data_IF_976342416086
#
_entry.id   IF_976342416086
#
_cell.length_a   1.000
_cell.length_b   1.000
_cell.length_c   1.000
_cell.angle_alpha   90.00
_cell.angle_beta   90.00
_cell.angle_gamma   90.00
#
_symmetry.space_group_name_H-M   'P 1'
#
loop_
_entity.id
_entity.type
_entity.pdbx_description
1 polymer ?
#
# COMPACT_ATOMS: atom_id res chain seq x y z
N UNK A 1 10.15 10.14 -13.29
CA UNK A 1 9.70 8.69 -13.62
C UNK A 1 8.06 8.63 -14.26
N UNK A 2 8.15 7.28 -14.66
CA UNK A 2 6.52 7.23 -15.29
C UNK A 2 5.67 7.42 -14.07
N UNK A 3 6.16 6.71 -12.89
CA UNK A 3 5.26 6.69 -11.80
C UNK A 3 4.91 8.35 -10.68
N UNK A 4 6.05 9.25 -11.31
CA UNK A 4 5.65 10.58 -10.86
C UNK A 4 4.96 11.25 -11.81
N UNK A 5 5.07 10.97 -13.08
CA UNK A 5 3.78 11.71 -14.10
C UNK A 5 2.58 10.91 -13.92
N UNK A 6 2.02 9.83 -13.37
CA UNK A 6 0.78 9.34 -13.01
C UNK A 6 0.17 9.91 -12.18
N UNK A 7 1.28 10.03 -10.55
CA UNK A 7 0.59 10.82 -9.95
C UNK A 7 0.21 12.17 -9.79
N UNK A 8 0.94 12.69 -11.31
CA UNK A 8 0.38 14.35 -11.63
C UNK A 8 -0.92 14.33 -12.32
N UNK A 9 -1.06 13.39 -12.96
CA UNK A 9 -2.11 12.79 -13.77
C UNK A 9 -3.60 12.48 -13.01
N UNK A 10 -3.52 12.11 -11.73
CA UNK A 10 -4.31 11.78 -10.40
C UNK A 10 -4.75 10.62 -10.17
N UNK A 11 -4.12 9.60 -10.57
CA UNK A 11 -3.83 7.95 -10.54
C UNK A 11 -3.36 7.92 -9.56
N UNK A 12 -3.55 8.18 -8.22
CA UNK A 12 -2.95 7.60 -7.00
C UNK A 12 -2.03 6.57 -6.90
N UNK A 13 -3.34 5.58 -6.78
CA UNK A 13 -3.32 3.98 -7.20
C UNK A 13 -2.83 3.72 -7.38
N UNK A 14 -2.79 3.78 -8.97
CA UNK A 14 -1.67 2.92 -9.45
C UNK A 14 0.41 3.55 -9.40
N UNK A 15 0.18 4.98 -9.23
CA UNK A 15 1.13 5.53 -8.76
C UNK A 15 1.72 4.64 -7.43
N UNK A 16 0.99 4.54 -6.53
CA UNK A 16 1.01 3.77 -5.24
C UNK A 16 1.85 2.05 -5.52
N UNK A 17 1.37 1.58 -6.28
CA UNK A 17 1.65 0.36 -6.79
C UNK A 17 3.06 0.63 -7.13
N UNK A 18 2.89 1.27 -8.78
CA UNK A 18 3.96 1.01 -9.26
C UNK A 18 5.33 0.91 -8.45
N UNK A 19 5.16 2.88 -7.45
CA UNK A 19 6.71 2.78 -6.54
C UNK A 19 6.98 1.98 -5.87
N UNK A 20 5.94 1.67 -5.02
CA UNK A 20 5.88 0.43 -4.20
C UNK A 20 6.45 -0.73 -4.67
N UNK A 21 6.54 -1.43 -5.63
CA UNK A 21 6.92 -2.69 -6.13
C UNK A 21 8.38 -1.89 -6.87
N UNK A 22 8.34 -0.91 -7.37
CA UNK A 22 9.94 -0.50 -7.60
C UNK A 22 10.63 -0.04 -6.25
N UNK A 23 10.03 0.20 -5.64
CA UNK A 23 11.41 0.31 -4.11
C UNK A 23 11.78 -0.72 -3.37
N UNK A 24 10.39 -1.24 -3.47
CA UNK A 24 10.64 -2.85 -2.76
C UNK A 24 11.76 -3.67 -3.38
N UNK A 25 12.05 -3.72 -4.87
CA UNK A 25 12.64 -4.36 -5.56
C UNK A 25 14.28 -3.98 -5.33
N UNK A 26 13.95 -2.53 -5.64
CA UNK A 26 15.41 -2.06 -5.61
C UNK A 26 15.89 -2.42 -3.92
N UNK A 27 15.43 -2.30 -2.60
CA UNK A 27 15.42 -2.24 -1.15
C UNK A 27 15.71 -3.82 -0.68
N UNK A 28 15.31 -4.81 -1.78
CA UNK A 28 15.81 -5.75 -1.34
C UNK A 28 14.00 -6.38 -0.58
N UNK A 29 13.20 -5.81 -0.90
CA UNK A 29 12.02 -6.49 0.25
C UNK A 29 11.21 -6.83 -0.47
N UNK A 30 10.55 -8.02 0.43
CA UNK A 30 9.64 -9.13 -0.33
C UNK A 30 8.29 -8.38 -0.71
N UNK A 31 8.11 -8.24 -1.70
CA UNK A 31 7.05 -7.72 -3.09
C UNK A 31 5.74 -8.19 -2.78
N UNK A 32 5.98 -9.74 -2.40
CA UNK A 32 4.75 -10.42 -1.89
C UNK A 32 3.73 -10.05 -1.03
N UNK A 33 4.07 -9.27 -0.13
CA UNK A 33 3.38 -8.67 0.48
C UNK A 33 2.50 -7.76 0.33
N UNK A 34 3.10 -7.31 -0.89
CA UNK A 34 1.84 -6.31 -1.82
C UNK A 34 1.11 -6.89 -3.06
N UNK A 35 1.31 -8.02 -3.32
CA UNK A 35 0.54 -8.45 -4.53
C UNK A 35 -0.10 -9.77 -3.76
N UNK A 36 0.16 -10.00 -2.73
CA UNK A 36 -1.45 -10.93 -2.09
C UNK A 36 -1.91 -10.01 -1.75
N UNK A 37 -1.87 -9.07 -1.41
CA UNK A 37 -3.16 -7.49 -0.68
C UNK A 37 -3.60 -7.55 -2.30
N UNK A 38 -2.97 -7.39 -3.26
CA UNK A 38 -3.82 -7.25 -4.66
C UNK A 38 -4.14 -8.19 -4.61
N UNK A 39 -4.07 -10.08 -4.88
CA UNK A 39 -4.87 -10.68 -4.95
C UNK A 39 -6.26 -10.39 -4.26
N UNK A 40 -5.71 -10.70 -2.59
CA UNK A 40 -7.03 -10.33 -2.16
C UNK A 40 -8.10 -9.32 -2.25
N UNK A 41 -7.92 -8.23 -3.33
CA UNK A 41 -9.02 -7.47 -3.51
C UNK A 41 -8.66 -6.19 -3.23
N UNK A 42 -7.27 -5.41 -2.66
CA UNK A 42 -6.73 -4.33 -2.56
C UNK A 42 -7.15 -3.21 -3.86
N UNK A 43 -7.33 -2.08 -3.99
CA UNK A 43 -7.53 -1.40 -4.91
C UNK A 43 -5.71 -0.91 -5.56
N UNK A 44 -5.35 -0.62 -4.48
CA UNK A 44 -3.71 -0.56 -4.68
C UNK A 44 -2.85 -0.98 -3.59
N UNK A 45 -1.46 -1.59 -3.38
CA UNK A 45 -0.54 -1.67 -2.33
C UNK A 45 1.07 -1.81 -2.95
N UNK A 46 1.63 -1.61 -1.88
CA UNK A 46 2.84 -1.21 -1.66
C UNK A 46 3.70 -0.73 -1.07
N UNK A 47 4.68 -0.68 -1.46
CA UNK A 47 5.87 -0.26 -0.08
C UNK A 47 5.74 1.09 0.57
N UNK A 48 5.44 1.38 1.76
CA UNK A 48 5.47 2.75 2.11
C UNK A 48 6.59 3.26 2.99
N UNK A 49 6.55 4.59 2.63
CA UNK A 49 8.14 5.40 3.29
C UNK A 49 9.13 4.70 2.85
N UNK A 50 9.67 5.29 3.75
CA UNK A 50 11.56 4.51 3.58
C UNK A 50 12.04 3.25 4.18
N UNK A 51 10.68 2.75 4.25
CA UNK A 51 10.64 0.88 4.68
C UNK A 51 10.72 0.81 6.15
N UNK A 52 10.63 -0.10 6.67
CA UNK A 52 9.56 -1.71 6.67
C UNK A 52 8.42 -1.75 6.21
N UNK A 53 7.64 -0.91 5.99
CA UNK A 53 6.45 -1.12 6.13
C UNK A 53 5.44 -1.07 4.68
N UNK A 54 4.47 -2.23 4.44
CA UNK A 54 3.56 -1.91 3.68
C UNK A 54 2.04 -1.71 3.84
N UNK A 55 1.37 -1.05 2.88
CA UNK A 55 0.64 -0.28 2.75
C UNK A 55 -0.30 -1.11 1.73
N UNK A 56 -1.67 -0.94 2.25
CA UNK A 56 -3.01 -1.46 0.76
C UNK A 56 -3.93 -0.34 1.11
N UNK A 57 -4.65 0.05 0.02
CA UNK A 57 -5.83 0.56 -0.34
C UNK A 57 -6.82 -0.35 -0.19
N UNK A 58 -8.11 -0.36 0.52
CA UNK A 58 -9.04 -1.45 -0.05
C UNK A 58 -10.40 -0.72 0.32
N UNK A 59 -11.40 -1.73 -0.23
CA UNK A 59 -12.80 -1.26 0.31
C UNK A 59 -13.08 -2.07 1.00
N UNK A 60 -14.28 -1.47 1.91
CA UNK A 60 -14.92 -2.66 3.32
C UNK A 60 -14.63 -4.10 3.24
N UNK A 61 -15.38 -4.39 1.60
CA UNK A 61 -15.65 -6.03 1.50
C UNK A 61 -14.02 -6.63 1.02
N UNK A 62 -13.14 -5.56 1.49
CA UNK A 62 -11.63 -6.48 1.09
C UNK A 62 -10.91 -6.60 1.93
N UNK A 63 -10.86 -5.66 3.10
CA UNK A 63 -10.28 -5.55 4.45
C UNK A 63 -9.97 -6.74 5.25
N UNK A 64 -11.13 -7.52 5.38
CA UNK A 64 -10.58 -9.13 6.17
C UNK A 64 -10.07 -10.35 5.29
N UNK A 65 -10.03 -10.04 3.75
CA UNK A 65 -9.18 -10.91 2.75
C UNK A 65 -7.81 -10.45 2.83
N UNK A 66 -7.54 -9.32 2.59
CA UNK A 66 -5.92 -8.41 2.80
C UNK A 66 -5.63 -8.36 4.53
N UNK A 67 -6.50 -8.59 5.55
CA UNK A 67 -6.02 -9.07 6.54
C UNK A 67 -5.12 -10.56 6.87
N UNK A 68 -6.32 -11.39 6.27
CA UNK A 68 -6.15 -12.68 6.08
C UNK A 68 -4.47 -13.46 5.45
N UNK A 69 -4.49 -12.34 4.22
CA UNK A 69 -3.66 -12.80 3.49
C UNK A 69 -2.24 -11.81 4.03
N UNK A 70 -2.39 -11.16 4.83
CA UNK A 70 -1.17 -10.40 5.60
C UNK A 70 -0.80 -11.18 7.11
N UNK A 71 -1.51 -12.09 7.41
CA UNK A 71 -1.59 -12.79 8.92
C UNK A 71 -0.39 -13.97 8.79
N UNK A 72 0.35 -14.22 7.04
CA UNK A 72 1.09 -15.24 7.00
C UNK A 72 2.22 -14.66 7.17
N UNK A 73 2.58 -13.48 7.06
CA UNK A 73 4.13 -12.17 7.52
C UNK A 73 4.52 -11.97 8.47
N UNK A 74 5.17 -11.78 9.32
CA UNK A 74 6.00 -11.41 10.17
C UNK A 74 5.65 -9.72 10.47
N UNK A 75 4.99 -9.01 11.46
CA UNK A 75 4.98 -7.78 11.83
C UNK A 75 3.31 -7.55 12.52
N UNK A 76 2.82 -6.41 12.09
CA UNK A 76 1.68 -6.02 12.67
C UNK A 76 1.00 -5.57 12.20
N UNK A 77 -0.24 -5.89 11.30
CA UNK A 77 -1.16 -5.02 10.52
C UNK A 77 -2.22 -4.00 11.89
N UNK A 78 -2.16 -2.99 10.62
CA UNK A 78 -2.78 -1.68 11.05
C UNK A 78 -4.00 -1.03 10.53
N UNK A 79 -5.27 -1.47 10.63
CA UNK A 79 -6.43 -0.64 9.90
C UNK A 79 -6.64 0.11 10.40
N UNK A 80 -6.54 1.32 9.55
CA UNK A 80 -6.73 2.64 9.56
C UNK A 80 -7.71 3.54 8.76
N UNK A 81 -8.38 4.59 8.51
CA UNK A 81 -9.02 5.26 7.95
C UNK A 81 -8.19 6.14 7.34
N UNK A 82 -8.90 6.65 5.49
CA UNK A 82 -8.19 7.59 5.36
C UNK A 82 -8.41 9.24 6.21
N UNK A 83 -7.54 9.87 7.00
CA UNK A 83 -8.18 10.68 7.24
C UNK A 83 -7.42 12.12 6.56
N UNK A 84 -8.82 12.96 5.74
CA UNK A 84 -8.47 13.92 4.70
C UNK A 84 -8.51 15.42 5.70
N UNK A 85 -8.72 15.13 7.11
CA UNK A 85 -8.56 16.53 7.55
C UNK A 85 -6.95 16.75 7.96
N UNK A 86 -6.10 17.78 7.21
CA UNK A 86 -4.94 18.44 7.60
C UNK A 86 -5.08 18.53 8.92
N UNK A 87 -4.04 18.51 9.80
CA UNK A 87 -2.61 18.91 11.25
C UNK A 87 -4.18 19.97 11.57
N UNK A 88 -4.72 19.79 12.54
CA UNK A 88 -4.98 20.39 13.48
C UNK A 88 -4.53 20.59 14.89
N UNK A 89 -3.50 21.93 15.16
CA UNK A 89 -2.75 22.32 16.03
C UNK A 89 -4.08 22.56 17.26
N UNK A 90 -3.93 21.55 18.77
CA UNK A 90 -5.08 22.26 19.74
C UNK A 90 -3.90 22.75 20.29
#
# INVERSE_FOLDING_TARGET
SMAFNKALDGDYLEALTLNGLLYGNVLGFDNNIALDALQAGALASGLSGTGSSFVAIVDESSIDGVKEAWASYDGRVIETTVDNRGTRII
#
